data_IF_218306065234
#
_entry.id   IF_218306065234
#
_cell.length_a   1.000
_cell.length_b   1.000
_cell.length_c   1.000
_cell.angle_alpha   90.00
_cell.angle_beta   90.00
_cell.angle_gamma   90.00
#
_symmetry.space_group_name_H-M   'P 1'
#
loop_
_entity.id
_entity.type
_entity.pdbx_description
1 polymer ?
#
# COMPACT_ATOMS: atom_id res chain seq x y z
N UNK A 1 -16.70 9.56 -14.65
CA UNK A 1 -17.17 9.62 -13.60
C UNK A 1 -16.74 7.74 -13.01
N UNK A 2 -16.51 7.63 -11.49
CA UNK A 2 -15.90 6.38 -11.09
C UNK A 2 -17.09 5.29 -11.33
N UNK A 3 -16.85 4.14 -11.71
CA UNK A 3 -18.13 2.98 -11.74
C UNK A 3 -18.70 2.59 -10.24
N UNK A 4 -20.04 3.07 -9.93
CA UNK A 4 -20.66 2.85 -8.26
C UNK A 4 -20.55 1.57 -7.89
N UNK A 5 -20.50 0.77 -8.95
CA UNK A 5 -20.92 -0.81 -9.04
C UNK A 5 -19.91 -1.63 -8.81
N UNK A 6 -18.36 -1.59 -9.47
CA UNK A 6 -17.36 -2.32 -9.41
C UNK A 6 -16.13 -1.22 -8.82
N UNK A 7 -15.65 -1.62 -8.66
CA UNK A 7 -13.78 -1.14 -7.67
C UNK A 7 -13.52 -0.26 -9.11
N UNK A 8 -13.01 0.68 -9.11
CA UNK A 8 -12.24 1.11 -10.20
C UNK A 8 -11.38 2.45 -9.64
N UNK A 9 -9.79 1.61 -9.57
CA UNK A 9 -9.44 2.29 -8.69
C UNK A 9 -8.17 3.26 -9.45
N UNK A 10 -7.98 4.20 -8.66
CA UNK A 10 -6.92 5.61 -9.23
C UNK A 10 -5.72 4.65 -9.67
N UNK A 11 -5.16 5.18 -10.81
CA UNK A 11 -3.64 4.33 -11.23
C UNK A 11 -2.26 5.67 -11.56
N UNK A 12 -1.46 5.43 -11.24
CA UNK A 12 -0.54 6.29 -12.00
C UNK A 12 0.12 5.98 -13.35
N UNK A 13 0.30 6.76 -13.98
CA UNK A 13 0.70 6.68 -15.62
C UNK A 13 2.03 6.06 -15.51
N UNK A 14 2.52 6.69 -14.45
CA UNK A 14 4.40 6.00 -14.01
C UNK A 14 4.28 4.59 -13.55
N UNK A 15 3.28 3.67 -13.41
CA UNK A 15 3.25 2.04 -13.18
C UNK A 15 2.57 1.77 -14.26
N UNK A 16 1.72 2.54 -15.18
CA UNK A 16 1.05 1.79 -16.02
C UNK A 16 2.65 1.73 -17.18
N UNK A 17 2.94 2.13 -17.38
CA UNK A 17 4.29 1.65 -18.03
C UNK A 17 4.32 0.08 -18.15
N UNK A 18 4.48 -0.44 -16.51
CA UNK A 18 4.85 -1.65 -16.45
C UNK A 18 3.68 -2.99 -16.04
N UNK A 19 2.41 -2.38 -17.18
CA UNK A 19 1.56 -3.12 -17.72
C UNK A 19 1.77 -4.15 -19.15
N UNK A 20 2.97 -3.22 -19.56
CA UNK A 20 3.70 -3.95 -20.61
C UNK A 20 4.44 -5.91 -19.88
N UNK A 21 5.16 -5.48 -18.53
CA UNK A 21 5.64 -6.81 -18.10
C UNK A 21 4.50 -7.52 -17.17
N UNK A 22 3.45 -7.33 -17.15
CA UNK A 22 2.31 -8.08 -16.63
C UNK A 22 2.05 -7.47 -15.47
N UNK A 23 2.45 -6.50 -14.80
CA UNK A 23 2.63 -5.73 -13.31
C UNK A 23 1.18 -4.94 -13.73
N UNK A 24 0.19 -4.98 -12.60
CA UNK A 24 -0.56 -4.33 -12.55
C UNK A 24 -0.97 -3.85 -11.17
N UNK A 25 -1.63 -2.02 -11.03
CA UNK A 25 -0.89 -1.76 -9.77
C UNK A 25 -2.93 -0.69 -9.45
N UNK A 26 -2.95 -0.58 -8.47
CA UNK A 26 -4.68 0.23 -8.03
C UNK A 26 -4.58 1.34 -6.73
N UNK A 27 -4.74 2.14 -7.29
CA UNK A 27 -4.98 2.78 -5.71
C UNK A 27 -6.58 2.85 -5.48
N UNK A 28 -7.23 1.85 -4.63
CA UNK A 28 -8.83 1.38 -4.78
C UNK A 28 -9.32 2.74 -3.95
N UNK A 29 -10.51 3.31 -4.46
CA UNK A 29 -10.99 4.45 -3.75
C UNK A 29 -11.77 3.48 -2.46
N UNK A 30 -13.17 4.58 -1.77
CA UNK A 30 -14.44 3.80 -1.25
C UNK A 30 -15.64 3.45 -2.15
N UNK A 31 -15.35 3.31 -3.41
CA UNK A 31 -16.44 3.52 -3.92
C UNK A 31 -16.27 1.43 -4.59
N UNK A 32 -17.90 1.01 -5.00
CA UNK A 32 -17.41 -0.16 -5.98
C UNK A 32 -17.54 -1.50 -4.81
N UNK A 33 -18.00 -1.62 -3.31
CA UNK A 33 -17.81 -2.53 -2.34
C UNK A 33 -19.64 -2.41 -2.19
N UNK A 34 -19.24 -3.11 -0.76
CA UNK A 34 -20.88 -3.47 -0.62
C UNK A 34 -21.40 -3.18 1.39
N UNK A 35 -20.03 -2.71 1.77
CA UNK A 35 -20.29 -2.06 3.22
C UNK A 35 -20.92 -0.97 3.61
N UNK A 36 -21.53 -1.00 4.61
CA UNK A 36 -22.97 0.01 4.83
C UNK A 36 -21.98 0.89 6.00
N UNK A 37 -23.21 2.24 6.27
CA UNK A 37 -22.58 3.09 7.73
C UNK A 37 -21.52 3.95 7.65
N UNK A 38 -20.65 3.78 8.48
CA UNK A 38 -19.27 4.17 8.00
C UNK A 38 -18.18 4.03 7.37
N UNK A 39 -18.42 2.57 7.22
CA UNK A 39 -17.79 1.77 6.30
C UNK A 39 -18.21 1.73 4.85
N UNK A 40 -19.22 2.64 4.10
CA UNK A 40 -19.57 2.61 3.09
C UNK A 40 -19.41 1.92 2.15
N UNK A 41 -18.97 1.23 1.05
CA UNK A 41 -19.00 1.33 -0.28
C UNK A 41 -17.58 -0.12 0.46
N UNK A 42 -16.14 0.17 -0.27
CA UNK A 42 -15.21 -0.57 -0.51
C UNK A 42 -13.87 -1.29 0.84
N UNK A 43 -14.36 -0.90 1.61
CA UNK A 43 -14.00 -1.39 3.02
C UNK A 43 -13.25 -2.83 3.28
N UNK A 44 -11.93 -2.69 2.93
CA UNK A 44 -11.51 -3.75 3.62
C UNK A 44 -10.14 -4.14 4.22
N UNK A 45 -10.41 -3.47 5.23
CA UNK A 45 -9.75 -3.48 6.40
C UNK A 45 -10.50 -4.53 7.33
N UNK A 46 -9.55 -6.21 7.42
CA UNK A 46 -9.47 -6.90 7.89
C UNK A 46 -9.78 -7.04 9.70
N UNK A 47 -8.81 -5.94 9.84
CA UNK A 47 -9.10 -5.25 11.05
C UNK A 47 -10.16 -4.19 11.92
N UNK A 48 -10.93 -3.70 11.00
CA UNK A 48 -11.80 -2.68 11.25
C UNK A 48 -13.29 -3.66 12.09
N UNK A 49 -14.03 -3.29 12.53
CA UNK A 49 -15.11 -4.01 13.81
C UNK A 49 -16.33 -3.62 12.29
N UNK A 50 -16.04 -4.00 11.22
CA UNK A 50 -16.83 -3.94 10.02
C UNK A 50 -17.80 -5.84 10.10
N UNK A 51 -18.82 -5.70 9.48
CA UNK A 51 -19.10 -7.20 8.78
C UNK A 51 -17.84 -7.92 8.23
N UNK A 52 -17.41 -8.53 8.74
CA UNK A 52 -15.82 -9.39 8.14
C UNK A 52 -16.90 -10.13 6.76
N UNK A 53 -18.23 -10.28 6.59
CA UNK A 53 -18.68 -11.49 5.28
C UNK A 53 -18.69 -9.89 4.17
N UNK A 54 -18.83 -9.21 4.45
CA UNK A 54 -18.85 -7.46 3.61
C UNK A 54 -17.25 -7.04 3.39
N UNK A 55 -16.50 -7.45 4.27
CA UNK A 55 -15.37 -7.05 3.94
C UNK A 55 -14.41 -8.05 3.32
N UNK A 56 -14.75 -9.54 3.38
CA UNK A 56 -14.23 -10.53 2.60
C UNK A 56 -15.30 -10.38 1.17
N UNK A 57 -16.33 -9.78 1.01
CA UNK A 57 -16.48 -9.96 -0.45
C UNK A 57 -15.64 -7.91 -1.06
N UNK A 58 -16.02 -7.29 -0.70
CA UNK A 58 -14.96 -6.16 -0.98
C UNK A 58 -13.80 -6.34 -1.01
N UNK A 59 -12.67 -7.58 -0.62
CA UNK A 59 -11.69 -7.80 -1.11
C UNK A 59 -11.53 -9.02 -2.11
N UNK A 60 -12.06 -9.59 -2.11
CA UNK A 60 -13.01 -10.93 -3.45
C UNK A 60 -13.06 -9.69 -4.46
N UNK A 61 -13.67 -8.82 -4.71
CA UNK A 61 -13.98 -7.61 -5.65
C UNK A 61 -12.24 -7.21 -6.20
N UNK A 62 -11.34 -6.86 -4.88
CA UNK A 62 -10.11 -5.99 -4.95
C UNK A 62 -9.13 -6.89 -6.02
N UNK A 63 -9.01 -8.22 -5.14
CA UNK A 63 -8.90 -9.58 -6.07
C UNK A 63 -9.11 -10.40 -7.31
N UNK A 64 -10.51 -9.56 -7.62
CA UNK A 64 -10.79 -9.93 -9.17
C UNK A 64 -10.61 -8.79 -10.20
N UNK A 65 -10.38 -7.70 -9.55
CA UNK A 65 -9.93 -6.12 -10.29
C UNK A 65 -8.52 -6.64 -10.52
N UNK A 66 -7.72 -7.35 -9.61
CA UNK A 66 -6.13 -7.39 -9.68
C UNK A 66 -5.63 -8.69 -10.98
N UNK A 67 -7.12 -9.43 -10.86
CA UNK A 67 -7.10 -10.54 -12.05
C UNK A 67 -6.31 -12.03 -10.76
N UNK A 68 -6.58 -11.95 -9.80
CA UNK A 68 -5.52 -12.72 -8.65
C UNK A 68 -7.11 -13.33 -7.89
N UNK A 69 -6.56 -15.38 -7.32
CA UNK A 69 -7.63 -15.28 -6.40
C UNK A 69 -7.97 -14.92 -5.24
N UNK A 70 -8.94 -14.84 -4.34
CA UNK A 70 -8.98 -13.99 -2.98
C UNK A 70 -8.16 -14.40 -2.15
N UNK A 71 -7.45 -15.30 -2.28
CA UNK A 71 -6.63 -15.90 -1.15
C UNK A 71 -5.05 -15.48 -2.31
N UNK A 72 -4.76 -14.97 -2.79
CA UNK A 72 -3.91 -14.27 -3.36
C UNK A 72 -3.35 -13.14 -3.26
N UNK A 73 -4.54 -11.92 -2.81
CA UNK A 73 -5.05 -10.98 -2.37
C UNK A 73 -4.08 -10.26 -0.78
N UNK A 74 -2.67 -10.47 -1.00
CA UNK A 74 -2.06 -10.49 0.42
C UNK A 74 -2.07 -8.82 0.75
N UNK A 75 -2.23 -8.49 2.11
CA UNK A 75 -2.01 -7.35 3.16
C UNK A 75 -1.68 -8.17 4.34
N UNK A 76 -0.63 -7.12 5.26
CA UNK A 76 0.03 -7.58 6.34
C UNK A 76 -0.56 -7.01 7.47
N UNK A 77 -0.17 -7.66 8.53
CA UNK A 77 -1.04 -6.89 10.35
C UNK A 77 0.19 -5.78 10.09
N UNK A 78 -0.68 -4.15 9.77
CA UNK A 78 0.56 -3.23 10.11
C UNK A 78 0.16 -2.56 11.08
N UNK A 79 0.97 -2.21 11.70
CA UNK A 79 1.91 -1.90 13.02
C UNK A 79 2.57 -0.59 12.96
N UNK A 80 2.58 0.28 12.18
CA UNK A 80 3.49 1.57 11.78
C UNK A 80 5.04 1.44 12.01
N UNK A 81 5.19 0.14 11.27
CA UNK A 81 6.94 -0.09 12.10
C UNK A 81 7.83 0.23 9.95
N UNK A 82 9.07 0.00 10.08
CA UNK A 82 9.51 -0.34 9.36
C UNK A 82 9.88 -1.46 8.94
N UNK A 83 9.11 -2.52 8.77
CA UNK A 83 9.29 -3.89 9.03
C UNK A 83 8.65 -4.01 7.92
N UNK A 84 9.52 -5.30 6.92
CA UNK A 84 9.21 -5.96 5.31
C UNK A 84 8.83 -7.21 5.36
N UNK A 85 8.13 -7.81 4.19
CA UNK A 85 7.92 -9.07 4.27
C UNK A 85 8.11 -9.19 2.65
N UNK A 86 9.01 -10.46 2.73
CA UNK A 86 8.82 -10.94 1.57
C UNK A 86 7.58 -12.12 1.46
N UNK A 87 6.54 -11.91 -0.04
CA UNK A 87 5.45 -12.63 -0.28
C UNK A 87 5.79 -13.98 -0.58
N UNK A 88 6.37 -15.13 -1.24
CA UNK A 88 5.92 -15.78 -1.80
C UNK A 88 4.66 -17.13 -2.21
N UNK A 89 3.56 -16.87 -1.57
CA UNK A 89 2.99 -17.43 -0.90
C UNK A 89 1.78 -17.02 -0.49
N UNK A 90 0.50 -17.29 -0.76
CA UNK A 90 -0.52 -17.13 0.78
C UNK A 90 -0.44 -17.07 2.29
N UNK A 91 -0.19 -16.15 2.99
CA UNK A 91 0.08 -16.24 3.59
C UNK A 91 -0.59 -17.09 5.03
N UNK A 92 -0.28 -18.34 5.52
CA UNK A 92 -0.73 -19.38 6.37
C UNK A 92 -0.61 -19.05 7.36
N UNK A 93 -2.44 -19.00 8.16
CA UNK A 93 -2.75 -18.43 9.19
C UNK A 93 -2.95 -17.39 9.32
N UNK A 94 -1.93 -16.65 10.49
CA UNK A 94 -2.35 -15.09 11.04
C UNK A 94 -1.13 -14.56 9.82
N UNK A 95 -1.28 -13.18 9.73
CA UNK A 95 -0.79 -12.46 8.41
C UNK A 95 0.28 -11.71 9.26
N UNK A 96 1.04 -12.01 8.73
CA UNK A 96 2.88 -11.38 10.21
C UNK A 96 2.41 -9.62 10.12
N UNK A 97 3.08 -9.41 10.90
CA UNK A 97 3.22 -7.64 11.53
C UNK A 97 4.17 -7.17 10.65
N UNK A 98 3.75 -6.34 9.71
CA UNK A 98 4.90 -5.68 9.46
C UNK A 98 3.75 -4.46 8.31
N UNK A 99 4.82 -3.78 7.89
CA UNK A 99 4.16 -2.45 7.39
C UNK A 99 4.80 -2.72 5.27
N UNK A 100 5.58 -3.20 5.47
CA UNK A 100 5.34 -3.43 3.80
C UNK A 100 5.36 -4.71 3.65
N UNK A 101 4.93 -5.44 2.18
CA UNK A 101 5.24 -6.46 1.43
C UNK A 101 6.07 -6.32 -0.11
N UNK A 102 6.95 -7.43 -0.28
CA UNK A 102 7.58 -7.16 -1.29
C UNK A 102 7.07 -8.78 -2.21
N UNK A 103 7.34 -8.78 -3.41
CA UNK A 103 7.15 -10.02 -4.14
C UNK A 103 7.83 -10.05 -5.48
N UNK A 104 8.03 -11.63 -5.83
CA UNK A 104 8.78 -11.66 -6.96
C UNK A 104 7.84 -12.62 -7.97
N UNK A 105 7.21 -13.22 -7.14
CA UNK A 105 5.94 -14.53 -7.96
C UNK A 105 4.78 -13.63 -8.97
N UNK A 106 4.68 -13.93 -10.03
CA UNK A 106 3.21 -13.93 -10.48
C UNK A 106 2.01 -14.36 -10.04
N UNK A 107 1.07 -13.83 -10.61
CA UNK A 107 -0.19 -14.36 -9.49
C UNK A 107 -0.40 -13.70 -8.00
N UNK A 108 0.38 -13.33 -7.38
CA UNK A 108 0.41 -12.43 -6.24
C UNK A 108 -0.01 -11.05 -6.50
N UNK A 109 -1.59 -10.74 -5.65
CA UNK A 109 -1.14 -9.19 -5.25
C UNK A 109 -0.77 -8.96 -4.19
N UNK A 110 0.39 -7.58 -3.75
CA UNK A 110 0.37 -7.21 -2.47
C UNK A 110 -0.03 -5.94 -2.36
N UNK A 111 -0.37 -5.27 -1.06
CA UNK A 111 -1.62 -4.37 -0.84
C UNK A 111 -0.75 -4.10 0.45
N UNK A 112 -1.55 -2.33 1.01
CA UNK A 112 -1.18 -1.59 1.90
C UNK A 112 -2.69 -0.97 2.17
N UNK A 113 -3.16 -1.56 3.75
CA UNK A 113 -4.35 -1.03 3.41
C UNK A 113 -4.15 0.69 4.66
N UNK A 114 -4.79 1.77 3.92
CA UNK A 114 -5.20 2.60 4.32
C UNK A 114 -6.47 3.73 4.61
N UNK A 115 -6.24 4.89 5.24
CA UNK A 115 -6.79 5.98 5.42
C UNK A 115 -6.41 7.11 6.21
N UNK A 116 -5.92 8.08 5.43
CA UNK A 116 -5.09 9.02 5.90
C UNK A 116 -3.50 8.90 5.39
N UNK A 117 -3.16 7.55 5.77
CA UNK A 117 -1.34 7.47 5.76
C UNK A 117 -0.88 6.83 4.28
N UNK A 118 0.52 7.68 3.94
CA UNK A 118 0.67 7.50 2.41
C UNK A 118 0.92 5.99 1.84
N UNK A 119 0.04 5.43 1.13
CA UNK A 119 0.40 4.21 0.36
C UNK A 119 1.47 4.62 -1.06
N UNK A 120 2.87 3.52 -0.78
CA UNK A 120 3.40 3.70 -1.58
C UNK A 120 3.86 2.53 -2.32
N UNK A 121 3.92 2.09 -3.65
CA UNK A 121 3.48 1.10 -4.67
C UNK A 121 4.99 1.26 -5.36
N UNK A 122 5.62 0.65 -5.84
CA UNK A 122 7.28 0.10 -6.03
C UNK A 122 7.09 -1.04 -7.53
N UNK A 123 7.86 -0.92 -8.55
CA UNK A 123 7.98 -1.99 -9.63
C UNK A 123 9.04 -1.82 -9.99
N UNK A 124 9.98 -3.01 -9.87
CA UNK A 124 11.01 -2.60 -11.12
C UNK A 124 10.63 -3.90 -12.25
N UNK A 125 10.21 -3.00 -13.53
CA UNK A 125 9.32 -4.06 -14.70
C UNK A 125 10.51 -4.51 -15.34
N UNK A 126 11.76 -4.26 -15.20
CA UNK A 126 12.62 -5.38 -15.80
C UNK A 126 12.86 -6.52 -15.10
N UNK A 127 13.03 -6.70 -14.05
CA UNK A 127 13.14 -7.67 -12.93
C UNK A 127 11.68 -8.51 -12.33
N UNK A 128 10.71 -7.80 -13.07
CA UNK A 128 9.22 -8.23 -12.52
C UNK A 128 9.24 -8.49 -10.96
N UNK A 129 9.88 -7.11 -10.02
CA UNK A 129 9.19 -7.10 -8.91
C UNK A 129 8.63 -6.09 -8.27
N UNK A 130 7.80 -6.32 -7.50
CA UNK A 130 6.76 -5.23 -6.72
C UNK A 130 6.53 -5.25 -5.09
N UNK A 131 6.63 -4.42 -4.83
CA UNK A 131 6.56 -3.36 -3.27
C UNK A 131 5.67 -2.93 -2.75
N UNK A 132 4.66 -2.80 -2.12
CA UNK A 132 3.40 -1.91 -1.52
C UNK A 132 4.19 -1.93 0.10
N UNK A 133 4.13 -0.32 0.08
CA UNK A 133 4.34 -0.54 1.64
C UNK A 133 3.36 0.66 2.46
N UNK A 134 2.78 0.78 3.73
CA UNK A 134 1.89 1.10 4.29
C UNK A 134 3.18 2.37 4.78
N UNK A 135 3.00 3.88 4.38
CA UNK A 135 3.79 4.79 5.10
C UNK A 135 3.35 5.48 5.66
N UNK A 136 2.58 5.58 6.65
CA UNK A 136 2.30 6.53 8.16
C UNK A 136 3.30 7.47 8.37
N UNK A 137 3.15 8.11 9.38
CA UNK A 137 4.62 9.22 9.45
C UNK A 137 5.70 8.26 10.03
N UNK A 138 5.07 7.42 11.04
CA UNK A 138 6.61 6.41 12.15
C UNK A 138 7.06 5.93 10.92
N UNK A 139 6.25 4.87 10.03
CA UNK A 139 7.15 4.06 9.17
C UNK A 139 7.94 4.84 8.18
N UNK A 140 7.34 6.00 8.04
CA UNK A 140 8.37 6.98 6.75
C UNK A 140 9.49 6.94 7.61
N UNK A 141 9.32 7.68 8.89
CA UNK A 141 10.57 8.51 9.99
C UNK A 141 11.44 7.40 10.30
N UNK A 142 11.21 6.35 10.36
CA UNK A 142 11.89 4.60 10.63
C UNK A 142 12.37 3.73 9.37
N UNK A 143 11.79 4.30 7.83
CA UNK A 143 12.97 3.72 6.85
C UNK A 143 12.21 2.81 6.36
N UNK A 144 10.67 2.23 6.55
CA UNK A 144 9.99 1.63 5.70
C UNK A 144 9.90 1.75 4.00
N UNK A 145 10.13 2.88 3.43
CA UNK A 145 10.56 3.01 2.02
C UNK A 145 12.00 2.23 1.75
N UNK A 146 12.85 2.69 2.39
CA UNK A 146 14.04 2.36 2.13
C UNK A 146 14.32 0.64 2.53
N UNK A 147 13.52 0.33 3.34
CA UNK A 147 13.80 -1.26 3.87
C UNK A 147 13.15 -2.36 2.32
N UNK A 148 11.92 -1.58 2.16
CA UNK A 148 11.59 -1.79 0.70
C UNK A 148 11.76 -2.30 -0.36
N UNK A 149 12.94 -1.16 -0.24
CA UNK A 149 13.87 -0.87 -1.91
C UNK A 149 15.15 -1.94 -1.32
N UNK A 150 15.88 -2.03 -0.27
CA UNK A 150 16.64 -3.48 0.02
C UNK A 150 15.95 -4.81 -0.50
N UNK A 151 14.26 -5.10 0.63
CA UNK A 151 14.07 -6.17 0.01
C UNK A 151 13.76 -6.58 -1.08
N UNK A 152 13.38 -4.97 -2.26
CA UNK A 152 13.10 -5.55 -3.46
C UNK A 152 14.53 -5.89 -4.59
N UNK A 153 15.71 -4.90 -3.99
CA UNK A 153 16.86 -5.75 -4.63
C UNK A 153 17.39 -6.64 -3.96
N UNK A 154 17.03 -7.38 -2.75
CA UNK A 154 17.79 -8.95 -2.47
C UNK A 154 17.13 -9.56 -3.21
N UNK A 155 15.68 -9.51 -4.13
CA UNK A 155 15.15 -10.35 -5.25
C UNK A 155 15.79 -9.93 -6.28
N UNK A 156 16.66 -9.38 -6.40
CA UNK A 156 17.31 -8.70 -8.24
C UNK A 156 16.02 -7.55 -9.16
N UNK A 157 15.69 -6.57 -7.96
CA UNK A 157 15.27 -5.67 -8.40
C UNK A 157 16.63 -4.53 -9.03
N UNK A 158 17.11 -3.83 -9.20
CA UNK A 158 17.77 -2.82 -10.00
C UNK A 158 17.36 -0.92 -9.25
N UNK A 159 17.82 -0.66 -8.11
CA UNK A 159 17.30 0.54 -7.58
C UNK A 159 17.29 1.76 -8.81
N UNK A 160 18.01 2.03 -9.88
CA UNK A 160 17.80 2.34 -10.76
C UNK A 160 16.23 2.42 -11.69
N UNK A 161 16.00 1.16 -11.71
CA UNK A 161 14.56 0.81 -12.48
C UNK A 161 13.67 0.27 -11.24
N UNK A 162 13.46 0.95 -10.04
CA UNK A 162 12.40 0.93 -9.24
C UNK A 162 11.32 2.15 -9.55
N UNK A 163 10.13 1.90 -9.78
CA UNK A 163 9.40 2.95 -9.70
C UNK A 163 8.75 2.80 -8.31
N UNK A 164 8.92 4.29 -7.92
CA UNK A 164 7.68 4.44 -6.85
C UNK A 164 6.97 5.18 -7.10
N UNK A 165 5.46 5.61 -6.33
CA UNK A 165 4.67 6.11 -6.45
C UNK A 165 3.65 6.25 -5.09
N UNK A 166 3.80 7.47 -4.60
CA UNK A 166 2.79 7.80 -3.48
C UNK A 166 1.51 7.61 -3.98
N UNK A 167 0.40 7.43 -3.57
CA UNK A 167 -0.89 7.24 -3.73
C UNK A 167 -1.65 8.01 -3.00
N UNK A 168 -3.09 7.99 -2.95
CA UNK A 168 -4.28 9.21 -1.87
C UNK A 168 -3.78 8.93 -0.62
N UNK A 169 -3.80 9.78 0.08
CA UNK A 169 -3.05 10.08 1.58
C UNK A 169 -3.62 11.47 1.78
N UNK A 170 -3.74 11.61 2.87
CA UNK A 170 -3.79 13.30 3.54
C UNK A 170 -2.70 14.29 3.32
N UNK A 171 -3.54 15.86 2.51
CA UNK A 171 -2.41 15.88 2.48
C UNK A 171 -2.24 17.02 3.40
N UNK A 172 -0.89 18.25 2.78
CA UNK A 172 -0.33 19.02 3.61
C UNK A 172 -0.95 20.03 4.32
N UNK A 173 -2.66 20.80 3.70
CA UNK A 173 -3.42 21.50 4.88
C UNK A 173 -4.57 20.76 5.16
N UNK A 174 -4.38 19.54 5.03
CA UNK A 174 -5.40 18.42 6.42
C UNK A 174 -4.61 17.94 7.31
N UNK A 175 -3.29 17.95 7.30
CA UNK A 175 -2.50 16.99 8.06
C UNK A 175 -1.57 18.17 9.01
N UNK A 176 -2.73 18.46 10.33
CA UNK A 176 -2.59 19.42 11.64
C UNK A 176 -1.94 18.22 12.57
N UNK A 177 -0.51 18.94 12.63
CA UNK A 177 0.28 17.71 13.92
C UNK A 177 0.79 18.63 15.16
N UNK A 178 1.15 18.44 16.21
CA UNK A 178 1.70 19.00 17.28
C UNK A 178 3.33 19.72 17.15
N UNK A 179 3.46 20.35 18.04
CA UNK A 179 5.25 21.15 17.71
C UNK A 179 6.06 19.94 18.34
N UNK A 180 5.79 18.75 19.25
CA UNK A 180 6.72 17.78 19.48
C UNK A 180 6.88 16.92 18.62
N UNK A 181 5.47 16.83 17.29
CA UNK A 181 5.93 16.18 15.95
C UNK A 181 6.88 16.75 14.93
N UNK A 182 6.84 18.20 14.81
CA UNK A 182 7.66 19.21 14.04
C UNK A 182 9.08 19.04 14.47
N UNK A 183 9.62 19.01 15.96
CA UNK A 183 10.67 18.72 16.68
C UNK A 183 11.52 17.53 16.41
N UNK A 184 10.53 16.51 16.43
CA UNK A 184 10.79 15.23 16.28
C UNK A 184 11.80 14.96 14.73
N UNK A 185 10.96 15.64 13.63
CA UNK A 185 11.64 15.61 12.22
C UNK A 185 12.38 16.35 12.15
N UNK A 186 12.87 17.61 12.94
CA UNK A 186 13.63 19.00 12.56
C UNK A 186 14.91 18.56 13.14
N UNK A 187 14.88 17.89 14.14
CA UNK A 187 16.00 16.80 15.09
C UNK A 187 16.85 16.05 14.04
N UNK A 188 16.06 15.18 13.43
CA UNK A 188 16.27 13.89 12.30
C UNK A 188 16.87 14.56 11.72
N UNK A 189 16.70 15.70 10.55
CA UNK A 189 17.36 16.41 9.74
C UNK A 189 16.59 18.04 9.85
N UNK A 190 17.11 18.81 9.69
CA UNK A 190 17.13 20.40 10.13
C UNK A 190 16.22 20.76 9.04
N UNK A 191 16.53 20.12 7.73
CA UNK A 191 15.90 20.96 5.96
C UNK A 191 14.11 20.35 6.44
N UNK A 192 14.07 19.27 7.06
CA UNK A 192 12.54 18.75 7.29
C UNK A 192 11.71 19.67 7.71
N UNK A 193 12.01 21.27 8.44
CA UNK A 193 11.03 22.16 8.04
C UNK A 193 10.11 23.04 7.56
N UNK A 194 10.82 22.54 5.87
CA UNK A 194 10.18 23.21 4.86
C UNK A 194 8.84 22.52 4.78
N UNK A 195 8.70 21.21 5.54
CA UNK A 195 7.59 20.37 5.37
C UNK A 195 6.58 20.96 6.29
N UNK A 196 6.82 21.63 7.08
CA UNK A 196 5.49 22.19 8.27
C UNK A 196 5.77 24.09 8.00
N UNK A 197 5.87 24.27 6.88
CA UNK A 197 5.91 25.79 7.10
C UNK A 197 4.39 26.22 6.16
#
# INVERSE_FOLDING_TARGET
MLNQTKPDPVRSPLLDEAQAQGIRHGYFTRVGGVSGGIYQGLNIGTGSNDDQTLVAENRARVAAWMGVPASHLLTAWQIHSPDVVIAREPFAGERPKADAIVTDRPGIAIGASTADCGPVLFADAQARIIGAAHSGWKGAFTGVLENTILAMESLGARRQNIVAVLGPSIGPRNYEVGPEFVARFVEADAENILYFA
#
